data_IF_590274629363
#
_entry.id   IF_590274629363
#
_cell.length_a   1.000
_cell.length_b   1.000
_cell.length_c   1.000
_cell.angle_alpha   90.00
_cell.angle_beta   90.00
_cell.angle_gamma   90.00
#
_symmetry.space_group_name_H-M   'P 1'
#
loop_
_entity.id
_entity.type
_entity.pdbx_description
1 polymer ?
#
# COMPACT_ATOMS: atom_id res chain seq x y z
N UNK A 1 -14.56 -3.74 -8.33
CA UNK A 1 -13.06 -4.68 -8.64
C UNK A 1 -11.95 -4.41 -7.17
N UNK A 2 -12.29 -3.40 -6.54
CA UNK A 2 -11.36 -2.87 -5.26
C UNK A 2 -10.79 -4.05 -4.32
N UNK A 3 -12.03 -4.98 -3.85
CA UNK A 3 -11.95 -5.78 -3.02
C UNK A 3 -11.01 -6.86 -3.58
N UNK A 4 -10.76 -7.24 -4.70
CA UNK A 4 -10.09 -8.46 -4.66
C UNK A 4 -8.57 -8.04 -4.61
N UNK A 5 -8.60 -7.21 -4.79
CA UNK A 5 -7.01 -6.40 -5.09
C UNK A 5 -6.60 -6.20 -3.16
N UNK A 6 -7.93 -6.11 -2.34
CA UNK A 6 -7.13 -6.01 -0.93
C UNK A 6 -7.17 -7.40 -0.95
N UNK A 7 -7.93 -8.17 -1.14
CA UNK A 7 -7.94 -9.96 -0.43
C UNK A 7 -6.17 -10.17 -0.73
N UNK A 8 -6.01 -10.08 -2.28
CA UNK A 8 -5.06 -10.18 -3.06
C UNK A 8 -3.73 -10.18 -2.06
N UNK A 9 -3.82 -9.11 -1.79
CA UNK A 9 -2.84 -7.90 -0.93
C UNK A 9 -2.58 -8.98 0.71
N UNK A 10 -3.68 -9.09 1.15
CA UNK A 10 -3.62 -10.14 2.35
C UNK A 10 -3.56 -11.36 2.39
N UNK A 11 -3.88 -12.30 1.72
CA UNK A 11 -3.71 -13.54 0.88
C UNK A 11 -1.47 -13.65 1.00
N UNK A 12 -1.31 -12.72 -0.05
CA UNK A 12 -0.12 -12.28 -0.29
C UNK A 12 1.10 -11.99 1.02
N UNK A 13 0.45 -11.84 1.83
CA UNK A 13 1.51 -11.31 3.33
C UNK A 13 1.26 -12.28 4.10
N UNK A 14 0.33 -13.24 3.64
CA UNK A 14 0.64 -14.46 4.96
C UNK A 14 1.72 -15.80 4.03
N UNK A 15 2.01 -15.51 3.14
CA UNK A 15 3.13 -16.72 2.39
C UNK A 15 4.78 -16.13 3.32
N UNK A 16 5.52 -17.26 3.47
CA UNK A 16 6.89 -16.82 3.78
C UNK A 16 7.59 -17.75 2.58
N UNK A 17 8.89 -16.72 2.44
CA UNK A 17 8.56 -15.64 2.42
C UNK A 17 7.16 -14.67 1.77
N UNK A 18 6.72 -13.60 1.57
CA UNK A 18 5.68 -12.65 1.51
C UNK A 18 5.58 -13.03 -0.24
N UNK A 19 4.69 -13.19 -0.53
CA UNK A 19 4.21 -13.19 -2.24
C UNK A 19 4.91 -12.12 -3.25
N UNK A 20 5.23 -11.31 -4.07
CA UNK A 20 5.16 -10.28 -4.17
C UNK A 20 4.16 -9.43 -5.05
N UNK A 21 4.18 -7.67 -5.22
CA UNK A 21 2.94 -7.58 -5.68
C UNK A 21 3.57 -7.51 -7.23
N UNK A 22 2.12 -7.76 -7.53
CA UNK A 22 2.08 -7.39 -9.44
C UNK A 22 1.69 -6.50 -10.02
N UNK A 23 0.73 -6.07 -9.75
CA UNK A 23 0.43 -4.65 -10.07
C UNK A 23 0.20 -3.42 -9.71
N UNK A 24 0.51 -2.33 -10.18
CA UNK A 24 0.70 -0.67 -9.41
C UNK A 24 -0.68 -0.57 -8.57
N UNK A 25 -1.91 -1.58 -8.70
CA UNK A 25 -3.23 -0.91 -8.44
C UNK A 25 -3.36 -1.75 -6.81
N UNK A 26 -2.41 -3.02 -6.79
CA UNK A 26 -1.76 -3.43 -5.24
C UNK A 26 -0.88 -2.70 -4.69
N UNK A 27 0.06 -1.78 -5.49
CA UNK A 27 1.00 -0.86 -4.66
C UNK A 27 0.22 0.39 -4.07
N UNK A 28 -0.85 0.80 -4.95
CA UNK A 28 -1.66 2.22 -4.57
C UNK A 28 -2.66 1.20 -3.23
N UNK A 29 -3.02 0.13 -3.59
CA UNK A 29 -4.24 0.02 -2.70
C UNK A 29 -3.08 -0.69 -0.85
N UNK A 30 -1.76 -0.93 -1.27
CA UNK A 30 -0.93 -1.27 0.30
C UNK A 30 -0.84 0.21 0.92
N UNK A 31 -0.41 1.04 -0.28
CA UNK A 31 -0.37 2.68 0.42
C UNK A 31 -1.47 3.23 2.19
N UNK A 32 -2.44 3.17 1.06
CA UNK A 32 -3.90 3.19 1.65
C UNK A 32 -4.15 2.60 3.19
N UNK A 33 -3.75 1.08 2.78
CA UNK A 33 -3.75 0.38 4.16
C UNK A 33 -2.76 0.46 5.17
N UNK A 34 -1.44 0.59 4.26
CA UNK A 34 -0.38 0.70 5.53
C UNK A 34 -0.66 2.20 6.32
N UNK A 35 -1.11 3.31 5.46
CA UNK A 35 -1.26 4.72 6.17
C UNK A 35 -2.64 4.58 7.41
N UNK A 36 -3.76 3.75 7.12
CA UNK A 36 -4.98 3.72 7.50
C UNK A 36 -4.24 2.73 9.01
N UNK A 37 -3.28 1.31 8.95
CA UNK A 37 -2.78 0.39 10.09
C UNK A 37 -1.90 1.33 10.88
N UNK A 38 -1.39 2.26 10.35
CA UNK A 38 -0.27 3.60 10.99
C UNK A 38 -1.23 4.94 11.85
N UNK A 39 -2.18 4.65 11.34
CA UNK A 39 -2.96 5.79 11.94
C UNK A 39 -2.50 7.73 11.53
N UNK A 40 -2.00 7.11 10.25
CA UNK A 40 -1.75 8.58 9.17
C UNK A 40 -3.43 8.64 8.52
N UNK A 41 -3.05 10.38 8.18
CA UNK A 41 -4.06 10.66 7.33
C UNK A 41 -4.36 9.74 5.82
N UNK A 42 -5.53 9.76 5.68
CA UNK A 42 -5.50 9.58 3.65
C UNK A 42 -4.45 9.58 2.82
N UNK A 43 -3.60 9.04 2.26
CA UNK A 43 -2.37 9.67 1.44
C UNK A 43 -3.00 10.53 0.53
N UNK A 44 -2.66 11.85 0.08
CA UNK A 44 -2.59 12.54 -0.88
C UNK A 44 -2.00 12.25 -1.87
N UNK A 45 -2.89 12.91 -3.34
CA UNK A 45 -2.53 12.24 -4.75
C UNK A 45 -0.79 13.17 -4.50
N UNK A 46 -0.20 12.02 -5.52
CA UNK A 46 1.18 12.82 -5.57
C UNK A 46 1.18 12.20 -8.12
N UNK A 47 1.87 12.88 -8.23
CA UNK A 47 2.10 12.20 -9.86
C UNK A 47 2.29 10.97 -10.12
N UNK A 48 3.27 10.10 -9.32
CA UNK A 48 3.14 9.38 -9.40
C UNK A 48 3.57 8.29 -8.37
N UNK A 49 3.63 6.62 -8.60
CA UNK A 49 3.75 5.51 -7.69
C UNK A 49 4.70 6.07 -6.42
N UNK A 50 6.15 6.21 -6.56
CA UNK A 50 7.24 5.94 -6.00
C UNK A 50 7.08 7.74 -4.99
N UNK A 51 6.71 9.11 -5.63
CA UNK A 51 6.32 9.93 -5.35
C UNK A 51 5.19 9.42 -3.66
N UNK A 52 4.27 8.29 -3.95
CA UNK A 52 3.44 7.92 -3.53
C UNK A 52 3.55 7.14 -1.87
N UNK A 53 4.77 6.32 -2.49
CA UNK A 53 5.34 5.42 -1.33
C UNK A 53 6.51 6.66 -0.31
N UNK A 54 7.12 7.76 -1.23
CA UNK A 54 8.58 8.02 -0.59
C UNK A 54 7.46 9.14 0.62
N UNK A 55 6.33 9.72 0.07
CA UNK A 55 5.47 10.54 1.35
C UNK A 55 5.07 9.73 2.51
N UNK A 56 4.66 8.41 2.03
CA UNK A 56 3.81 7.65 3.19
C UNK A 56 5.22 7.04 4.15
N UNK A 57 6.35 6.63 3.73
CA UNK A 57 7.53 6.57 4.43
C UNK A 57 8.33 8.06 4.76
N UNK A 58 8.03 9.11 4.44
CA UNK A 58 7.88 10.11 5.41
C UNK A 58 7.51 10.60 6.32
N UNK A 59 6.08 10.06 6.22
CA UNK A 59 4.73 9.80 7.25
C UNK A 59 5.21 9.41 8.33
N UNK A 60 5.29 7.92 8.19
CA UNK A 60 5.94 6.52 9.13
C UNK A 60 6.87 7.20 9.55
N UNK A 61 8.17 7.98 9.01
CA UNK A 61 9.63 8.54 9.89
C UNK A 61 10.41 6.69 10.38
N UNK A 62 10.78 7.13 11.32
CA UNK A 62 11.40 5.62 11.50
C UNK A 62 10.68 4.46 12.60
N UNK A 63 9.17 4.70 12.22
CA UNK A 63 8.55 4.04 12.80
C UNK A 63 8.25 2.48 11.91
N UNK A 64 7.73 1.29 12.47
CA UNK A 64 7.56 0.28 11.64
C UNK A 64 6.31 0.07 11.95
N UNK A 65 5.51 -1.04 11.26
CA UNK A 65 4.05 -1.45 11.42
C UNK A 65 4.79 -2.46 12.53
N UNK A 66 3.79 -2.21 13.58
CA UNK A 66 3.62 -3.24 14.66
C UNK A 66 3.04 -4.46 14.20
N UNK A 67 1.74 -4.38 13.27
CA UNK A 67 1.25 -5.59 13.02
C UNK A 67 2.11 -6.29 11.65
N UNK A 68 2.71 -7.72 12.06
CA UNK A 68 3.13 -7.98 11.00
C UNK A 68 2.94 -8.68 9.70
N UNK A 69 1.68 -8.77 9.49
CA UNK A 69 0.82 -8.58 8.31
C UNK A 69 1.26 -7.27 7.18
N UNK A 70 1.40 -5.83 8.18
CA UNK A 70 1.33 -4.69 7.44
C UNK A 70 3.09 -4.60 7.54
N UNK A 71 3.76 -4.72 8.25
CA UNK A 71 4.94 -4.88 7.98
C UNK A 71 5.34 -5.81 6.99
N UNK A 72 4.84 -6.91 6.55
CA UNK A 72 5.20 -7.82 5.31
C UNK A 72 4.92 -7.04 4.22
N UNK A 73 3.43 -6.28 4.00
CA UNK A 73 3.12 -5.38 3.09
C UNK A 73 3.90 -4.67 2.67
N UNK A 74 4.04 -3.43 3.75
CA UNK A 74 5.24 -2.78 3.41
C UNK A 74 6.52 -3.46 2.64
N UNK A 75 6.86 -4.19 3.55
CA UNK A 75 8.19 -4.84 2.46
C UNK A 75 8.24 -5.36 1.00
N UNK A 76 7.22 -5.51 0.98
CA UNK A 76 7.11 -6.23 -0.60
C UNK A 76 6.58 -4.60 -1.37
N UNK A 77 5.90 -3.77 -0.91
CA UNK A 77 5.50 -2.37 -1.62
C UNK A 77 7.07 -1.98 -1.97
N UNK A 78 7.72 -1.97 -1.02
CA UNK A 78 9.22 -1.15 -0.90
C UNK A 78 10.09 -2.60 -2.21
N UNK A 79 9.55 -3.40 -2.46
CA UNK A 79 10.31 -4.31 -3.28
C UNK A 79 10.15 -3.85 -4.62
N UNK A 80 8.61 -3.43 -4.85
CA UNK A 80 7.80 -2.88 -5.90
C UNK A 80 8.39 -1.94 -7.07
N UNK A 81 9.00 -2.39 -8.72
CA UNK A 81 9.51 -1.85 -9.43
C UNK A 81 9.11 -0.51 -10.27
N UNK A 82 7.62 -0.72 -10.73
CA UNK A 82 6.87 0.11 -11.69
C UNK A 82 6.57 1.23 -10.69
N UNK A 83 7.08 2.44 -11.83
CA UNK A 83 6.53 3.61 -11.10
C UNK A 83 5.74 4.29 -12.82
N UNK A 84 4.77 4.31 -12.60
CA UNK A 84 3.31 4.85 -13.06
C UNK A 84 2.83 6.06 -12.76
N UNK A 85 2.24 6.93 -13.38
CA UNK A 85 1.52 8.04 -13.19
C UNK A 85 0.33 7.56 -12.67
N UNK A 86 -0.10 8.55 -11.67
CA UNK A 86 -1.41 8.11 -10.80
C UNK A 86 -2.55 8.84 -11.34
N UNK A 87 -3.50 7.59 -11.20
CA UNK A 87 -4.80 7.74 -12.31
C UNK A 87 -5.69 8.14 -11.17
N UNK A 88 -6.55 8.11 -11.27
CA UNK A 88 -8.10 8.62 -10.50
C UNK A 88 -8.29 7.36 -10.22
N UNK A 89 -8.18 6.42 -10.91
CA UNK A 89 -8.41 5.63 -11.07
C UNK A 89 -7.58 4.13 -9.62
N UNK A 90 -6.09 4.41 -9.46
CA UNK A 90 -5.51 4.48 -8.74
C UNK A 90 -5.78 5.09 -7.38
N UNK A 91 -5.76 5.92 -7.23
CA UNK A 91 -6.46 6.95 -6.20
C UNK A 91 -7.71 6.58 -5.63
N UNK A 92 -8.44 5.65 -5.97
CA UNK A 92 -9.63 5.13 -5.89
C UNK A 92 -9.33 3.46 -5.10
N UNK A 93 -8.13 3.13 -5.33
CA UNK A 93 -7.61 1.93 -4.55
C UNK A 93 -6.77 2.12 -3.38
N UNK A 94 -5.94 3.31 -3.29
CA UNK A 94 -5.80 4.16 -1.97
C UNK A 94 -6.94 4.36 -0.95
N UNK A 95 -8.13 4.84 -1.51
CA UNK A 95 -8.95 5.16 -0.88
C UNK A 95 -9.89 4.05 -0.27
N UNK A 96 -9.74 3.08 -0.86
CA UNK A 96 -10.15 1.67 -0.85
C UNK A 96 -9.21 0.98 0.23
N UNK A 97 -8.01 0.91 -0.16
CA UNK A 97 -7.56 0.10 1.12
C UNK A 97 -7.53 0.94 1.86
N UNK A 98 -7.76 2.24 2.37
CA UNK A 98 -7.60 2.76 3.83
C UNK A 98 -8.72 2.86 4.67
N UNK A 99 -10.23 2.88 3.24
CA UNK A 99 -11.30 2.98 4.62
C UNK A 99 -11.29 1.68 4.78
N UNK A 100 -10.82 0.05 3.83
CA UNK A 100 -11.26 -1.11 4.15
C UNK A 100 -10.07 -1.52 5.32
N UNK A 101 -9.14 -0.98 5.79
CA UNK A 101 -8.38 -1.41 6.74
C UNK A 101 -8.86 -1.26 8.39
N UNK A 102 -8.86 -2.73 8.53
CA UNK A 102 -9.38 -3.30 10.26
C UNK A 102 -8.21 -2.42 11.48
#
# INVERSE_FOLDING_TARGET
MSYIIKMALDIKARFEPPAPMTSPLEAYCAIGTIARAMKLGLPERKDTLFEMRDQLDADMGNSEPEDSRIAKIHAILKGFIRNEDTTDQMMEYVTYGYENER
#
